data_IF_898385709844
#
_entry.id   IF_898385709844
#
_cell.length_a   1.000
_cell.length_b   1.000
_cell.length_c   1.000
_cell.angle_alpha   90.00
_cell.angle_beta   90.00
_cell.angle_gamma   90.00
#
_symmetry.space_group_name_H-M   'P 1'
#
loop_
_entity.id
_entity.type
_entity.pdbx_description
1 polymer ?
#
# COMPACT_ATOMS: atom_id res chain seq x y z
N UNK A 1 -21.01 0.87 2.12
CA UNK A 1 -19.70 1.29 2.14
C UNK A 1 -18.17 0.55 1.34
N UNK A 2 -17.45 0.97 0.73
CA UNK A 2 -16.07 0.15 0.74
C UNK A 2 -14.85 0.57 1.10
N UNK A 3 -14.28 -0.58 1.00
CA UNK A 3 -12.58 -0.51 1.71
C UNK A 3 -11.72 -0.71 0.62
N UNK A 4 -11.16 0.55 0.73
CA UNK A 4 -9.70 0.17 -0.01
C UNK A 4 -8.58 0.11 0.87
N UNK A 5 -7.67 -0.78 0.87
CA UNK A 5 -6.35 -1.22 1.18
C UNK A 5 -5.35 -1.26 0.01
N UNK A 6 -4.45 -0.17 0.68
CA UNK A 6 -2.94 -0.40 0.09
C UNK A 6 -2.24 -1.65 0.72
N UNK A 7 -1.14 -1.35 0.19
CA UNK A 7 -0.07 -2.34 0.25
C UNK A 7 1.04 -1.93 1.00
N UNK A 8 2.21 -1.15 0.51
CA UNK A 8 3.24 -0.54 1.03
C UNK A 8 3.18 0.07 2.00
N UNK A 9 3.76 -0.15 2.60
CA UNK A 9 3.66 0.78 4.40
C UNK A 9 2.49 0.98 4.85
N UNK A 10 1.23 -0.79 4.64
CA UNK A 10 -0.11 -0.98 5.24
C UNK A 10 0.19 -2.81 5.24
N UNK A 11 -0.08 -3.34 4.58
CA UNK A 11 -0.09 -4.67 4.45
C UNK A 11 0.85 -5.53 4.47
N UNK A 12 2.45 -4.81 3.52
CA UNK A 12 3.37 -5.16 3.40
C UNK A 12 4.75 -4.16 3.59
N UNK A 13 5.85 -4.75 4.47
CA UNK A 13 6.56 -3.67 4.74
C UNK A 13 7.56 -2.93 3.87
N UNK A 14 7.34 -2.21 2.92
CA UNK A 14 8.38 -1.41 2.36
C UNK A 14 9.53 -0.87 2.59
N UNK A 15 9.44 -0.03 3.86
CA UNK A 15 10.69 0.23 4.46
C UNK A 15 12.07 -0.80 4.61
N UNK A 16 11.17 -1.48 5.48
CA UNK A 16 11.92 -3.07 6.04
C UNK A 16 12.81 -3.68 4.69
N UNK A 17 11.73 -3.59 3.34
CA UNK A 17 12.24 -4.50 2.02
C UNK A 17 13.52 -3.53 1.25
N UNK A 18 13.28 -2.38 1.60
CA UNK A 18 14.40 -1.02 0.70
C UNK A 18 15.66 -1.23 1.95
N UNK A 19 15.44 -1.89 3.27
CA UNK A 19 16.16 -1.47 4.26
C UNK A 19 16.97 -2.97 3.90
N UNK A 20 16.34 -3.86 3.60
CA UNK A 20 17.14 -5.45 3.36
C UNK A 20 18.39 -5.14 1.93
N UNK A 21 17.90 -4.39 1.20
CA UNK A 21 18.38 -4.54 0.06
C UNK A 21 19.88 -3.25 -0.52
N UNK A 22 19.55 -2.38 0.10
CA UNK A 22 20.17 -1.42 0.49
C UNK A 22 20.95 -0.73 1.38
N UNK A 23 20.52 -1.50 2.85
CA UNK A 23 21.15 -0.98 3.97
C UNK A 23 20.62 0.64 4.65
N UNK A 24 19.57 1.40 4.06
CA UNK A 24 19.10 2.59 4.85
C UNK A 24 17.78 2.93 4.78
N UNK A 25 17.56 3.62 5.26
CA UNK A 25 15.77 3.74 5.35
C UNK A 25 15.57 5.03 4.02
N UNK A 26 14.42 4.13 3.31
CA UNK A 26 13.95 4.87 1.75
C UNK A 26 14.26 7.00 2.26
N UNK A 27 13.59 7.29 3.21
CA UNK A 27 13.27 8.92 3.34
C UNK A 27 15.20 9.20 4.10
N UNK A 28 15.80 8.34 4.55
CA UNK A 28 17.42 8.94 4.50
C UNK A 28 18.30 8.29 3.66
N UNK A 29 18.06 7.32 2.60
CA UNK A 29 18.75 6.83 1.34
C UNK A 29 18.46 8.38 0.03
N UNK A 30 16.93 9.02 0.10
CA UNK A 30 16.64 10.15 -0.67
C UNK A 30 17.35 11.11 -0.04
N UNK A 31 17.45 11.42 1.44
CA UNK A 31 18.33 12.65 1.93
C UNK A 31 19.55 12.26 1.59
N UNK A 32 20.25 11.27 0.88
CA UNK A 32 21.34 11.44 0.78
C UNK A 32 21.88 11.27 -0.62
N UNK A 33 21.48 10.33 -1.24
CA UNK A 33 21.50 10.38 -3.06
C UNK A 33 20.14 10.49 -3.51
N UNK A 34 19.34 11.62 -3.56
CA UNK A 34 18.22 11.70 -4.24
C UNK A 34 17.16 10.90 -5.13
N UNK A 35 16.56 11.47 -5.54
CA UNK A 35 15.13 10.76 -5.86
C UNK A 35 15.48 10.05 -6.84
N UNK A 36 16.63 10.51 -7.62
CA UNK A 36 17.11 10.12 -8.99
C UNK A 36 17.49 8.61 -8.66
N UNK A 37 18.39 8.39 -7.44
CA UNK A 37 19.19 7.33 -7.07
C UNK A 37 18.42 6.62 -6.46
N UNK A 38 17.32 6.57 -5.84
CA UNK A 38 16.66 5.97 -5.31
C UNK A 38 15.64 4.97 -5.98
N UNK A 39 15.17 5.85 -7.50
CA UNK A 39 14.50 5.10 -8.30
C UNK A 39 15.30 4.18 -9.16
N UNK A 40 16.42 4.87 -9.17
CA UNK A 40 17.49 3.69 -9.94
C UNK A 40 17.85 3.02 -9.35
N UNK A 41 17.96 3.08 -7.99
CA UNK A 41 18.54 1.65 -7.15
C UNK A 41 17.43 0.58 -7.25
N UNK A 42 16.02 1.29 -7.29
CA UNK A 42 14.98 0.37 -7.23
C UNK A 42 14.94 -0.68 -8.67
N UNK A 43 15.30 0.59 -9.65
CA UNK A 43 15.03 0.05 -10.98
C UNK A 43 15.90 -1.66 -10.54
N UNK A 44 16.85 -1.44 -11.19
CA UNK A 44 18.13 -2.52 -10.55
C UNK A 44 18.21 -3.54 -10.49
N UNK A 45 16.98 -3.32 -9.02
CA UNK A 45 16.69 -4.97 -8.07
C UNK A 45 15.26 -4.80 -7.86
N UNK A 46 14.26 -4.36 -9.26
CA UNK A 46 12.76 -4.25 -8.84
C UNK A 46 12.12 -6.16 -8.65
N UNK A 47 12.43 -6.82 -9.32
CA UNK A 47 12.45 -8.23 -9.11
C UNK A 47 12.41 -8.76 -7.75
N UNK A 48 13.63 -8.52 -7.07
CA UNK A 48 14.32 -8.90 -5.73
C UNK A 48 13.38 -7.91 -4.62
N UNK A 49 13.12 -6.87 -4.87
CA UNK A 49 12.41 -5.90 -4.08
C UNK A 49 10.97 -6.15 -4.06
N UNK A 50 10.27 -6.32 -4.99
CA UNK A 50 8.67 -6.37 -4.85
C UNK A 50 8.25 -8.08 -4.57
N UNK A 51 9.42 -8.81 -5.22
CA UNK A 51 8.42 -10.49 -5.33
C UNK A 51 9.29 -10.92 -3.41
N UNK A 52 10.40 -10.10 -2.73
CA UNK A 52 10.54 -10.61 -2.08
C UNK A 52 10.14 -9.87 -0.33
N UNK A 53 9.03 -8.97 -0.84
CA UNK A 53 8.60 -8.19 0.00
C UNK A 53 7.81 -9.15 1.29
N UNK A 54 8.05 -8.58 2.27
CA UNK A 54 6.86 -9.79 3.82
C UNK A 54 6.15 -8.43 3.75
N UNK A 55 5.31 -9.22 4.91
CA UNK A 55 3.88 -8.63 5.73
C UNK A 55 4.94 -7.49 6.29
N UNK A 56 4.11 -6.37 6.91
CA UNK A 56 4.40 -5.18 7.34
C UNK A 56 3.65 -6.35 8.91
N UNK A 57 4.95 -5.68 9.81
CA UNK A 57 5.15 -6.35 11.73
C UNK A 57 3.18 -6.39 12.15
N UNK A 58 2.53 -5.47 11.40
CA UNK A 58 1.18 -5.58 11.63
C UNK A 58 0.14 -5.67 10.99
N UNK A 59 0.36 -6.02 9.78
CA UNK A 59 -0.43 -6.10 8.71
C UNK A 59 -1.23 -7.45 8.44
N UNK A 60 -0.91 -8.54 9.55
CA UNK A 60 -1.55 -9.73 9.35
C UNK A 60 -2.77 -9.05 10.28
N UNK A 61 -2.82 -8.65 11.66
CA UNK A 61 -3.78 -7.84 12.79
C UNK A 61 -4.60 -7.19 11.73
N UNK A 62 -4.07 -6.29 11.05
CA UNK A 62 -5.45 -5.74 10.28
C UNK A 62 -5.65 -6.12 8.86
N UNK A 63 -5.36 -7.01 8.60
CA UNK A 63 -5.91 -7.93 7.17
C UNK A 63 -7.14 -9.12 7.82
N UNK A 64 -6.93 -9.13 9.14
CA UNK A 64 -7.47 -10.36 9.70
C UNK A 64 -8.95 -9.32 10.32
N UNK A 65 -8.73 -8.18 10.74
CA UNK A 65 -10.07 -7.08 10.86
C UNK A 65 -11.06 -6.90 9.25
N UNK A 66 -10.10 -6.60 8.81
CA UNK A 66 -10.65 -5.97 7.61
C UNK A 66 -11.59 -6.70 6.45
N UNK A 67 -10.52 -7.86 6.59
CA UNK A 67 -10.90 -8.99 5.29
C UNK A 67 -12.46 -9.86 5.54
N UNK A 68 -13.44 -9.54 6.38
CA UNK A 68 -14.98 -10.10 6.50
C UNK A 68 -15.73 -8.89 5.96
N UNK A 69 -15.09 -7.83 5.69
CA UNK A 69 -15.65 -6.63 4.87
C UNK A 69 -15.67 -6.65 3.51
N UNK A 70 -14.64 -7.84 2.78
CA UNK A 70 -14.63 -7.87 1.78
C UNK A 70 -13.90 -6.76 0.93
N UNK A 71 -12.76 -6.03 1.75
CA UNK A 71 -11.69 -4.95 0.98
C UNK A 71 -11.18 -5.27 -0.17
N UNK A 72 -11.18 -4.16 -0.81
CA UNK A 72 -10.52 -4.23 -2.39
C UNK A 72 -9.01 -3.85 -2.25
N UNK A 73 -8.45 -4.42 -2.56
CA UNK A 73 -6.62 -4.29 -2.53
C UNK A 73 -6.42 -2.93 -3.66
N UNK A 74 -5.96 -1.77 -3.29
CA UNK A 74 -5.82 -0.51 -4.24
C UNK A 74 -4.25 -0.08 -3.80
N UNK A 75 -3.38 -0.33 -4.80
CA UNK A 75 -1.70 -0.42 -4.55
C UNK A 75 -1.23 0.38 -5.73
N UNK A 76 -0.22 0.90 -5.58
CA UNK A 76 0.16 1.33 -6.61
C UNK A 76 1.66 0.73 -6.98
N UNK A 77 1.42 1.04 -8.40
CA UNK A 77 2.83 0.48 -9.09
C UNK A 77 3.73 1.73 -9.85
N UNK A 78 4.74 1.97 -9.77
CA UNK A 78 5.84 2.95 -10.60
C UNK A 78 6.05 2.43 -12.14
N UNK A 79 5.31 3.71 -12.79
CA UNK A 79 5.74 3.13 -14.33
C UNK A 79 6.37 2.21 -14.84
N UNK A 80 7.76 2.84 -14.49
CA UNK A 80 9.13 2.42 -15.03
C UNK A 80 9.21 0.70 -14.61
N UNK A 81 8.99 0.36 -14.04
CA UNK A 81 8.96 -0.86 -13.47
C UNK A 81 7.53 -1.64 -12.98
N UNK A 82 6.55 -0.89 -13.34
CA UNK A 82 5.00 -1.61 -13.74
C UNK A 82 4.80 -3.38 -13.95
N UNK A 83 5.60 -3.70 -15.18
CA UNK A 83 5.59 -5.10 -15.73
C UNK A 83 5.65 -6.44 -14.33
N UNK A 84 6.62 -5.69 -13.47
CA UNK A 84 7.28 -6.40 -12.49
C UNK A 84 6.67 -6.42 -11.23
N UNK A 85 6.84 -5.31 -10.71
CA UNK A 85 5.52 -4.26 -9.79
C UNK A 85 4.36 -5.53 -10.00
N UNK A 86 4.08 -5.26 -10.84
CA UNK A 86 2.20 -6.10 -11.11
C UNK A 86 2.40 -7.23 -10.71
N UNK A 87 2.96 -8.17 -11.43
CA UNK A 87 3.21 -9.53 -10.79
C UNK A 87 3.69 -10.03 -9.49
N UNK A 88 4.67 -9.49 -9.13
CA UNK A 88 4.95 -9.59 -7.73
C UNK A 88 3.84 -9.42 -6.27
N UNK A 89 3.12 -8.09 -7.02
CA UNK A 89 1.94 -7.83 -6.65
C UNK A 89 0.85 -9.15 -6.47
N UNK A 90 0.45 -8.79 -7.51
CA UNK A 90 -0.51 -10.30 -7.60
C UNK A 90 -0.18 -11.76 -7.15
N UNK A 91 0.99 -11.98 -7.25
CA UNK A 91 1.59 -13.49 -6.65
C UNK A 91 1.27 -13.05 -5.05
N UNK A 92 1.66 -12.22 -4.35
CA UNK A 92 2.30 -11.88 -2.74
C UNK A 92 0.29 -11.92 -2.55
N UNK A 93 -0.62 -10.94 -3.40
CA UNK A 93 -2.26 -10.72 -2.88
C UNK A 93 -2.47 -12.24 -2.83
N UNK A 94 -2.34 -13.34 -4.02
CA UNK A 94 -2.80 -14.53 -4.32
C UNK A 94 -2.59 -15.64 -3.19
N UNK A 95 -1.26 -15.31 -2.64
CA UNK A 95 -0.81 -16.47 -1.81
C UNK A 95 -0.72 -15.98 -0.15
N UNK A 96 -0.56 -14.89 -0.28
CA UNK A 96 -0.88 -14.21 1.42
C UNK A 96 -2.86 -13.88 1.52
N UNK A 97 -3.38 -13.25 0.89
CA UNK A 97 -4.49 -12.38 1.31
C UNK A 97 -5.92 -13.83 0.81
N UNK A 98 -5.77 -14.38 -0.33
CA UNK A 98 -6.72 -15.91 -1.19
C UNK A 98 -6.96 -15.29 -2.46
N UNK A 99 -7.48 -15.92 -3.44
CA UNK A 99 -7.81 -16.26 -4.56
C UNK A 99 -8.65 -15.47 -4.90
N UNK A 100 -9.97 -15.32 -3.83
CA UNK A 100 -11.08 -14.06 -4.59
C UNK A 100 -10.82 -13.07 -3.62
N UNK A 101 -9.81 -12.14 -3.68
CA UNK A 101 -9.41 -11.04 -2.96
C UNK A 101 -9.36 -9.76 -4.44
N UNK A 102 -10.73 -9.14 -4.57
CA UNK A 102 -10.42 -8.12 -5.38
C UNK A 102 -9.18 -7.04 -5.03
N UNK A 103 -8.49 -6.54 -6.21
CA UNK A 103 -7.54 -5.47 -6.37
C UNK A 103 -7.46 -4.64 -7.95
N UNK A 104 -7.14 -3.89 -7.50
CA UNK A 104 -6.78 -2.75 -8.83
C UNK A 104 -5.14 -2.30 -8.29
N UNK A 105 -4.14 -2.71 -9.32
CA UNK A 105 -2.94 -2.22 -9.25
C UNK A 105 -2.77 -1.24 -10.25
N UNK A 106 -2.12 -0.12 -9.70
CA UNK A 106 -2.96 1.65 -10.62
C UNK A 106 -1.62 2.65 -10.82
N UNK A 107 -1.26 3.35 -10.62
CA UNK A 107 -0.72 4.25 -10.80
C UNK A 107 -0.96 5.31 -9.31
N UNK A 108 -0.21 5.87 -8.46
CA UNK A 108 -0.50 6.82 -7.52
C UNK A 108 -2.25 7.95 -7.60
N UNK A 109 -1.89 8.47 -8.84
CA UNK A 109 -2.20 9.51 -9.33
C UNK A 109 -3.88 8.48 -9.87
N UNK A 110 -3.95 7.57 -10.23
CA UNK A 110 -4.86 7.00 -10.82
C UNK A 110 -5.91 6.15 -9.48
N UNK A 111 -5.32 5.95 -8.41
CA UNK A 111 -6.14 5.61 -7.33
C UNK A 111 -7.65 6.54 -6.71
N UNK A 112 -7.18 7.92 -7.07
CA UNK A 112 -8.31 8.89 -6.63
C UNK A 112 -9.10 9.05 -7.60
N UNK A 113 -9.31 7.52 -8.82
CA UNK A 113 -10.77 7.34 -9.61
C UNK A 113 -11.42 6.80 -8.85
N UNK A 114 -10.85 5.53 -7.85
CA UNK A 114 -11.83 5.04 -7.00
C UNK A 114 -12.40 5.48 -5.83
N UNK A 115 -12.29 7.15 -5.67
CA UNK A 115 -12.88 7.64 -4.62
C UNK A 115 -14.46 8.27 -4.65
N UNK A 116 -14.94 7.72 -3.91
CA UNK A 116 -16.50 8.69 -3.78
C UNK A 116 -16.77 8.41 -2.25
N UNK A 117 -18.18 9.12 -2.56
CA UNK A 117 -18.87 8.81 -1.23
C UNK A 117 -19.54 7.59 -0.71
N UNK A 118 -18.65 7.09 0.72
CA UNK A 118 -18.82 5.83 1.47
C UNK A 118 -17.65 5.00 0.68
N UNK A 119 -16.46 5.54 0.34
CA UNK A 119 -15.51 4.74 -0.01
C UNK A 119 -14.28 5.01 0.96
N UNK A 120 -14.11 4.15 1.54
CA UNK A 120 -12.84 4.27 2.45
C UNK A 120 -11.68 3.84 1.76
N UNK A 121 -10.10 4.70 2.07
CA UNK A 121 -9.20 4.72 1.64
C UNK A 121 -7.51 4.54 3.05
N UNK A 122 -7.36 3.12 3.83
CA UNK A 122 -6.49 3.09 4.30
C UNK A 122 -4.85 2.73 3.46
N UNK A 123 -4.28 3.90 4.15
CA UNK A 123 -3.07 4.07 3.42
C UNK A 123 -2.17 5.08 4.33
N UNK A 124 -0.83 4.57 4.29
CA UNK A 124 0.02 5.23 4.98
C UNK A 124 0.83 6.74 4.38
N UNK A 125 0.32 6.98 2.98
CA UNK A 125 1.19 8.39 2.13
C UNK A 125 -0.33 9.19 2.95
N UNK A 126 0.02 10.55 4.05
CA UNK A 126 -0.85 11.48 4.04
C UNK A 126 -1.33 12.15 2.40
N UNK A 127 -0.44 12.50 1.46
CA UNK A 127 -0.80 12.82 0.39
C UNK A 127 -2.00 12.55 -0.21
N UNK A 128 -2.35 11.13 0.05
CA UNK A 128 -3.19 10.13 -1.03
C UNK A 128 -4.44 10.14 0.09
N UNK A 129 -4.41 10.10 0.77
CA UNK A 129 -5.60 10.59 2.26
C UNK A 129 -6.20 12.03 1.58
N UNK A 130 -5.40 13.16 1.89
CA UNK A 130 -5.46 14.28 1.59
C UNK A 130 -6.40 14.74 0.04
N UNK A 131 -5.43 13.95 -0.93
CA UNK A 131 -6.57 13.92 -2.15
C UNK A 131 -7.51 12.88 -2.06
N UNK A 132 -7.66 12.12 -1.97
CA UNK A 132 -8.82 10.72 -1.65
C UNK A 132 -10.63 11.71 -1.16
N UNK A 133 -9.73 12.48 0.23
CA UNK A 133 -10.71 13.33 0.83
C UNK A 133 -11.48 14.26 0.54
N UNK A 134 -10.39 15.12 -0.71
CA UNK A 134 -10.67 15.67 -1.71
C UNK A 134 -12.01 15.73 -2.86
N UNK A 135 -11.87 14.24 -3.26
CA UNK A 135 -13.16 13.82 -3.95
C UNK A 135 -14.12 12.99 -3.01
N UNK A 136 -14.14 13.21 -1.87
CA UNK A 136 -15.46 13.01 -1.03
C UNK A 136 -15.71 11.61 -0.57
N UNK A 137 -14.35 10.90 -0.45
CA UNK A 137 -13.85 10.04 0.02
C UNK A 137 -13.84 9.82 1.29
N UNK A 138 -13.40 8.72 2.29
CA UNK A 138 -13.13 8.47 3.39
C UNK A 138 -12.13 8.59 3.70
N UNK A 139 -10.49 8.85 4.06
CA UNK A 139 -9.55 8.72 4.01
C UNK A 139 -8.94 8.26 5.46
N UNK A 140 -8.22 7.30 5.89
CA UNK A 140 -7.45 7.09 7.27
C UNK A 140 -5.99 6.65 6.88
N UNK A 141 -5.33 7.68 7.35
CA UNK A 141 -4.09 7.28 7.45
C UNK A 141 -3.55 6.58 8.05
N UNK A 142 -2.89 5.16 8.13
CA UNK A 142 -2.27 4.01 8.27
C UNK A 142 -1.02 4.64 9.21
N UNK A 143 -1.20 3.86 10.10
CA UNK A 143 0.36 4.80 11.20
C UNK A 143 0.46 2.91 12.11
N UNK A 144 -1.05 2.53 12.85
CA UNK A 144 -0.88 1.24 12.58
C UNK A 144 -2.17 0.69 13.24
N UNK A 145 -1.93 -0.94 13.27
CA UNK A 145 -3.06 -1.60 12.87
C UNK A 145 -4.56 -1.35 13.76
N UNK A 146 -3.64 -0.80 15.28
CA UNK A 146 -4.82 -0.91 16.44
C UNK A 146 -5.71 0.98 16.19
N UNK A 147 -4.80 1.87 15.59
CA UNK A 147 -5.06 3.12 14.92
C UNK A 147 -5.93 3.17 14.22
N UNK A 148 -5.84 2.29 13.00
CA UNK A 148 -6.58 2.34 11.57
C UNK A 148 -8.33 1.38 12.04
N UNK A 149 -8.16 0.64 12.25
CA UNK A 149 -9.00 -0.14 13.64
C UNK A 149 -10.23 0.73 14.50
N UNK A 150 -9.54 1.23 14.99
CA UNK A 150 -9.86 2.32 15.83
C UNK A 150 -11.11 3.52 15.10
N UNK A 151 -10.36 4.02 13.89
CA UNK A 151 -11.03 5.07 12.86
C UNK A 151 -12.19 4.11 12.26
N UNK A 152 -11.65 2.77 12.07
CA UNK A 152 -12.85 2.14 11.06
C UNK A 152 -14.34 1.87 11.91
N UNK A 153 -14.14 1.56 13.44
CA UNK A 153 -14.96 1.58 14.00
C UNK A 153 -15.96 2.51 14.04
N UNK A 154 -15.65 3.90 13.81
CA UNK A 154 -16.16 5.10 13.79
C UNK A 154 -17.32 4.77 12.91
N UNK A 155 -17.19 4.09 11.46
CA UNK A 155 -18.69 4.04 10.01
C UNK A 155 -18.78 2.62 10.47
N UNK A 156 -18.55 1.67 11.08
CA UNK A 156 -18.88 0.64 11.13
C UNK A 156 -19.87 0.29 12.29
N UNK A 157 -20.01 1.34 12.89
CA UNK A 157 -21.60 1.42 14.25
C UNK A 157 -22.52 2.29 13.92
#
# INVERSE_FOLDING_TARGET
>A
MKIFCDLDGVLTDFDGRFIELFGKHPKEFINVYGYSSFWASLTSRAKDFWCGIQWKSDGKELWQYISPYNPIILSSVPTSMAKIATQCKEQWIKKELGLDVEYHLTTRKEKQNFSANDHILIDDMKKNIEEWTQRGGVGILHISAHKTINELQKFML
#
